data_IF_502813605450
#
_entry.id   IF_502813605450
#
_cell.length_a   1.000
_cell.length_b   1.000
_cell.length_c   1.000
_cell.angle_alpha   90.00
_cell.angle_beta   90.00
_cell.angle_gamma   90.00
#
_symmetry.space_group_name_H-M   'P 1'
#
loop_
_entity.id
_entity.type
_entity.pdbx_description
1 polymer ?
#
# COMPACT_ATOMS: atom_id res chain seq x y z
N UNK A 1 21.66 67.18 68.30
CA UNK A 1 20.19 66.36 68.19
C UNK A 1 20.10 66.32 66.74
N UNK A 2 20.39 64.84 66.01
CA UNK A 2 20.35 64.80 64.34
C UNK A 2 18.57 64.42 64.23
N UNK A 3 18.12 64.46 63.13
CA UNK A 3 17.02 64.27 62.61
C UNK A 3 17.31 64.09 61.43
N UNK A 4 17.94 63.12 60.52
CA UNK A 4 17.41 62.21 59.82
C UNK A 4 16.78 62.67 58.58
N UNK A 5 17.37 62.25 57.46
CA UNK A 5 17.00 62.08 56.18
C UNK A 5 15.69 61.22 56.05
N UNK A 6 15.09 62.21 54.55
CA UNK A 6 14.25 60.99 54.12
C UNK A 6 14.20 61.15 52.33
N UNK A 7 15.27 59.97 52.22
CA UNK A 7 15.27 59.47 51.04
C UNK A 7 14.21 58.80 50.76
N UNK A 8 13.80 58.39 49.63
CA UNK A 8 13.84 57.86 48.42
C UNK A 8 13.38 56.21 48.70
N UNK A 9 12.57 55.77 48.42
CA UNK A 9 12.23 53.66 47.83
C UNK A 9 11.13 53.29 47.56
N UNK A 10 10.82 53.49 46.34
CA UNK A 10 11.04 52.70 44.86
C UNK A 10 10.95 51.24 45.52
N UNK A 11 9.64 50.93 46.34
CA UNK A 11 9.53 49.02 46.17
C UNK A 11 9.41 48.50 45.33
N UNK A 12 9.69 47.30 44.63
CA UNK A 12 10.18 46.75 43.24
C UNK A 12 8.96 46.06 43.09
N UNK A 13 8.59 45.77 41.70
CA UNK A 13 8.15 45.00 40.91
C UNK A 13 8.75 43.02 40.72
N UNK A 14 8.84 42.85 42.04
CA UNK A 14 9.55 41.51 42.63
C UNK A 14 8.61 40.65 42.41
N UNK A 15 7.21 40.17 42.74
CA UNK A 15 6.01 39.78 43.08
C UNK A 15 5.49 39.27 41.68
N UNK A 16 6.03 40.10 40.22
CA UNK A 16 5.25 39.57 39.07
C UNK A 16 6.27 38.76 38.38
N UNK A 17 7.77 38.90 38.51
CA UNK A 17 8.58 38.57 38.07
C UNK A 17 8.75 36.74 38.51
N UNK A 18 8.63 36.85 40.09
CA UNK A 18 8.53 35.41 40.42
C UNK A 18 7.54 34.95 39.79
N UNK A 19 6.57 35.06 39.64
CA UNK A 19 5.04 34.19 38.83
C UNK A 19 5.74 33.74 37.37
N UNK A 20 6.51 34.32 36.79
CA UNK A 20 7.07 34.29 35.28
C UNK A 20 7.80 32.85 35.78
N UNK A 21 8.49 32.88 36.50
CA UNK A 21 9.83 31.89 36.88
C UNK A 21 8.70 30.46 37.41
N UNK A 22 7.49 30.62 37.88
CA UNK A 22 7.57 29.24 38.42
C UNK A 22 6.49 28.36 37.44
N UNK A 23 6.39 28.81 36.14
CA UNK A 23 5.85 28.41 34.92
C UNK A 23 6.57 27.62 34.23
N UNK A 24 6.77 26.28 34.56
CA UNK A 24 6.85 24.96 33.79
C UNK A 24 6.57 25.04 32.61
N UNK A 25 7.90 25.71 31.47
CA UNK A 25 7.84 25.35 29.76
C UNK A 25 7.22 24.78 30.00
N UNK A 26 5.98 24.25 28.69
CA UNK A 26 5.61 23.77 28.16
C UNK A 26 6.74 23.18 27.05
N UNK A 27 6.88 21.36 26.45
CA UNK A 27 7.97 21.09 26.20
C UNK A 27 7.05 21.29 24.63
N UNK A 28 7.92 21.79 23.72
CA UNK A 28 7.79 21.61 22.38
C UNK A 28 9.25 21.11 21.98
N UNK A 29 8.64 19.73 21.01
CA UNK A 29 9.33 19.40 20.07
C UNK A 29 9.82 19.78 19.13
N UNK A 30 11.38 19.53 19.63
CA UNK A 30 12.86 20.20 18.45
C UNK A 30 12.99 18.87 17.18
N UNK A 31 13.62 19.34 16.29
CA UNK A 31 14.19 18.30 15.45
C UNK A 31 14.74 17.07 15.99
N UNK A 32 15.67 17.48 16.94
CA UNK A 32 16.38 16.16 17.56
C UNK A 32 15.68 15.37 18.79
N UNK A 33 14.52 16.18 18.95
CA UNK A 33 13.53 15.25 20.10
C UNK A 33 12.62 14.27 18.88
N UNK A 34 12.60 14.56 17.51
CA UNK A 34 11.88 13.82 16.39
C UNK A 34 12.83 12.98 16.39
N UNK A 35 13.94 13.28 16.25
CA UNK A 35 14.66 12.02 15.64
C UNK A 35 14.75 10.82 17.08
N UNK A 36 14.84 11.63 18.58
CA UNK A 36 14.63 10.24 19.72
C UNK A 36 13.27 9.56 19.52
N UNK A 37 12.45 10.46 19.43
CA UNK A 37 11.33 10.02 19.34
C UNK A 37 11.00 8.69 18.20
N UNK A 38 11.60 9.15 16.65
CA UNK A 38 11.15 8.17 15.76
C UNK A 38 12.32 6.67 16.26
N UNK A 39 13.31 6.94 16.67
CA UNK A 39 14.56 5.66 17.11
C UNK A 39 13.28 4.83 18.33
N UNK A 40 12.85 5.42 18.74
CA UNK A 40 12.08 5.00 20.16
C UNK A 40 10.98 4.16 19.86
N UNK A 41 10.45 4.66 18.94
CA UNK A 41 8.88 4.48 18.32
C UNK A 41 9.06 3.11 17.16
N UNK A 42 10.50 3.26 16.58
CA UNK A 42 11.04 1.65 16.19
C UNK A 42 11.41 0.93 16.58
N UNK A 43 12.21 1.16 17.82
CA UNK A 43 12.58 0.27 18.71
C UNK A 43 10.96 -0.58 19.18
N UNK A 44 10.46 0.03 19.92
CA UNK A 44 8.94 -0.24 20.67
C UNK A 44 7.88 -0.97 19.78
N UNK A 45 8.05 -0.47 18.40
CA UNK A 45 7.00 -0.29 17.52
C UNK A 45 5.35 -0.74 18.28
N UNK A 46 4.74 0.81 18.89
CA UNK A 46 3.94 0.57 19.00
C UNK A 46 2.62 -0.04 18.44
N UNK A 47 2.84 0.00 17.63
CA UNK A 47 1.28 -0.28 16.71
C UNK A 47 1.11 -1.84 16.88
N UNK A 48 2.44 -2.53 16.82
CA UNK A 48 2.55 -3.70 16.76
C UNK A 48 2.05 -4.37 18.03
N UNK A 49 2.62 -3.81 19.28
CA UNK A 49 1.62 -4.32 20.40
C UNK A 49 0.46 -5.34 20.23
N UNK A 50 0.05 -5.99 21.60
CA UNK A 50 -1.14 -6.38 21.39
C UNK A 50 -2.49 -5.78 21.93
N UNK A 51 -3.59 -6.18 21.81
CA UNK A 51 -4.73 -5.84 21.76
C UNK A 51 -5.07 -5.03 23.55
N UNK A 52 -4.74 -3.72 23.53
CA UNK A 52 -4.83 -3.24 25.03
C UNK A 52 -3.49 -2.53 25.57
N UNK A 53 -2.40 -3.27 24.74
CA UNK A 53 -0.75 -3.06 25.28
C UNK A 53 -0.29 -1.76 24.43
N UNK A 54 -0.91 -1.02 23.15
CA UNK A 54 -0.33 0.07 22.96
C UNK A 54 -0.54 1.11 23.81
N UNK A 55 -1.41 1.41 24.61
CA UNK A 55 -1.32 2.75 25.58
C UNK A 55 0.41 2.56 26.17
N UNK A 56 0.66 1.23 26.75
CA UNK A 56 1.84 1.19 27.59
C UNK A 56 3.01 1.02 27.09
N UNK A 57 2.68 0.62 25.82
CA UNK A 57 3.97 0.73 24.50
C UNK A 57 4.42 2.15 24.37
N UNK A 58 3.70 3.17 24.23
CA UNK A 58 3.63 4.21 24.10
C UNK A 58 4.36 5.04 25.53
N UNK A 59 3.93 4.56 26.45
CA UNK A 59 4.35 4.91 27.64
C UNK A 59 6.25 4.85 28.13
N UNK A 60 6.36 3.60 27.41
CA UNK A 60 7.91 3.14 27.65
C UNK A 60 8.64 3.92 26.52
N UNK A 61 8.05 4.71 25.29
CA UNK A 61 8.57 6.04 24.49
C UNK A 61 8.58 7.17 24.81
N UNK A 62 7.53 7.34 25.89
CA UNK A 62 7.56 8.58 26.27
C UNK A 62 8.83 8.45 27.27
N UNK A 63 8.90 7.59 28.38
CA UNK A 63 9.73 7.83 29.57
C UNK A 63 11.28 7.63 28.43
N UNK A 64 11.08 6.74 27.79
CA UNK A 64 12.72 6.60 26.89
C UNK A 64 12.66 8.49 26.73
N UNK A 65 11.88 8.62 26.41
CA UNK A 65 12.16 10.23 25.75
C UNK A 65 12.57 11.40 26.40
N UNK A 66 11.51 11.37 27.69
CA UNK A 66 11.91 11.90 29.03
C UNK A 66 13.43 11.66 29.50
N UNK A 67 14.06 10.28 29.40
CA UNK A 67 15.22 10.31 29.93
C UNK A 67 16.34 10.61 28.59
N UNK A 68 15.92 10.31 27.32
CA UNK A 68 17.25 11.47 26.59
C UNK A 68 16.69 13.04 26.83
N UNK A 69 15.73 13.29 26.96
CA UNK A 69 15.65 15.07 27.00
C UNK A 69 16.51 15.10 28.64
N UNK A 70 16.31 14.73 29.25
CA UNK A 70 17.25 15.06 30.39
C UNK A 70 18.52 15.01 30.67
N UNK A 71 18.99 13.74 30.23
CA UNK A 71 20.30 13.50 29.60
C UNK A 71 21.07 14.45 28.74
N UNK A 72 20.34 14.86 27.87
CA UNK A 72 21.25 16.31 26.88
C UNK A 72 20.98 17.53 27.61
N UNK A 73 20.23 17.74 28.37
CA UNK A 73 19.84 18.96 29.16
C UNK A 73 21.13 18.81 30.24
N UNK A 74 21.42 17.87 30.78
CA UNK A 74 22.61 17.57 32.00
C UNK A 74 24.18 17.64 30.99
N UNK A 75 24.18 16.98 29.75
CA UNK A 75 25.87 16.61 29.41
C UNK A 75 25.72 17.35 28.34
N UNK A 76 24.76 17.66 27.16
CA UNK A 76 24.45 18.30 26.28
C UNK A 76 25.10 17.44 24.28
N UNK A 77 25.51 16.07 25.27
CA UNK A 77 25.32 14.80 23.86
C UNK A 77 24.08 14.48 23.70
N UNK A 78 24.18 13.52 22.76
CA UNK A 78 23.61 12.22 22.56
C UNK A 78 24.24 11.15 23.30
N UNK A 79 23.34 10.41 23.68
CA UNK A 79 23.46 8.91 24.78
C UNK A 79 24.02 8.39 23.59
N UNK A 80 24.52 7.19 23.31
CA UNK A 80 24.90 6.28 22.34
C UNK A 80 23.57 5.19 22.41
N UNK A 81 23.47 3.91 21.46
CA UNK A 81 22.56 3.46 21.38
C UNK A 81 21.85 2.52 22.38
N UNK A 82 22.29 2.58 23.61
CA UNK A 82 22.21 1.75 24.89
C UNK A 82 21.59 2.47 26.07
N UNK A 83 20.16 2.97 25.63
CA UNK A 83 19.47 3.78 26.79
C UNK A 83 19.28 2.60 27.27
N UNK A 84 19.06 2.03 28.76
CA UNK A 84 18.37 1.24 29.27
C UNK A 84 17.49 2.32 30.09
N UNK A 85 16.24 1.62 30.34
CA UNK A 85 15.00 1.94 30.86
C UNK A 85 15.36 2.79 32.25
N UNK A 86 15.98 3.85 32.59
CA UNK A 86 16.17 4.33 33.82
C UNK A 86 14.73 5.06 34.01
N UNK A 87 14.40 4.66 35.12
CA UNK A 87 13.00 4.74 35.57
C UNK A 87 13.40 6.30 36.60
N UNK A 88 13.02 7.22 35.88
CA UNK A 88 13.36 8.34 36.03
C UNK A 88 11.77 9.16 37.06
N UNK A 89 12.22 9.82 38.10
CA UNK A 89 11.50 10.57 38.88
C UNK A 89 10.35 11.38 38.19
N UNK A 90 9.34 11.72 37.84
CA UNK A 90 8.79 12.79 37.11
C UNK A 90 9.13 13.94 38.01
N UNK A 91 8.84 14.18 39.15
CA UNK A 91 9.14 14.93 40.04
C UNK A 91 10.43 15.70 39.80
N UNK A 92 11.39 15.29 39.13
CA UNK A 92 12.87 16.12 39.05
C UNK A 92 13.23 16.16 37.51
N UNK A 93 12.47 16.08 36.58
CA UNK A 93 12.69 16.22 35.12
C UNK A 93 11.61 17.68 34.93
N UNK A 94 12.70 18.68 34.30
CA UNK A 94 12.05 19.91 34.35
C UNK A 94 10.90 19.78 33.15
N UNK A 95 11.08 19.37 32.07
CA UNK A 95 9.99 19.22 30.81
C UNK A 95 9.15 17.72 30.84
N UNK A 96 8.06 17.57 31.30
CA UNK A 96 7.78 16.20 30.98
C UNK A 96 6.70 15.66 29.34
N UNK A 97 6.99 14.68 29.14
CA UNK A 97 6.14 14.55 27.63
C UNK A 97 5.37 13.16 28.03
N UNK A 98 4.38 13.78 27.91
CA UNK A 98 3.42 12.41 27.93
C UNK A 98 3.15 11.30 26.61
N UNK A 99 2.70 10.53 26.75
CA UNK A 99 2.59 8.94 25.60
C UNK A 99 1.81 10.02 24.75
N UNK A 100 0.80 10.68 24.99
CA UNK A 100 -0.22 11.06 23.96
C UNK A 100 0.37 12.18 22.63
N UNK A 101 1.11 12.91 23.96
CA UNK A 101 2.15 13.75 22.67
C UNK A 101 2.95 13.07 21.81
N UNK A 102 3.54 12.44 22.05
CA UNK A 102 4.37 11.29 21.59
C UNK A 102 3.71 11.01 20.66
N UNK A 103 2.52 10.06 20.28
CA UNK A 103 1.60 9.41 19.64
C UNK A 103 0.94 10.74 18.46
N UNK A 104 0.67 12.02 19.18
CA UNK A 104 0.14 13.05 18.29
C UNK A 104 1.02 13.76 17.34
N UNK A 105 2.67 14.07 18.17
CA UNK A 105 3.84 13.96 17.41
C UNK A 105 3.79 13.25 16.33
N UNK A 106 4.37 11.63 16.17
CA UNK A 106 4.03 10.65 15.33
C UNK A 106 3.81 10.75 14.42
N UNK A 107 1.97 10.61 14.68
CA UNK A 107 1.18 10.77 13.81
C UNK A 107 1.43 12.08 12.85
N UNK A 108 1.65 12.97 13.54
CA UNK A 108 1.82 14.12 12.69
C UNK A 108 3.09 14.57 11.54
N UNK A 109 4.45 13.78 11.75
CA UNK A 109 5.22 13.51 11.19
C UNK A 109 5.05 12.65 9.86
N UNK A 110 4.47 11.54 10.19
CA UNK A 110 3.80 10.59 9.14
C UNK A 110 3.29 11.01 8.35
N UNK A 111 1.97 11.97 8.52
CA UNK A 111 1.11 12.48 7.30
C UNK A 111 2.14 13.49 6.87
N UNK A 112 2.75 14.28 7.53
CA UNK A 112 3.61 15.30 6.73
C UNK A 112 4.56 14.37 5.83
N UNK A 113 5.11 13.58 6.16
CA UNK A 113 6.16 12.42 5.31
C UNK A 113 4.94 12.34 4.24
N UNK A 114 4.39 11.20 4.35
CA UNK A 114 2.97 10.76 3.62
C UNK A 114 2.64 11.60 2.61
N UNK A 115 2.56 12.97 2.95
CA UNK A 115 2.04 13.81 2.01
C UNK A 115 3.36 15.10 1.24
N UNK A 116 4.58 14.47 1.02
CA UNK A 116 5.75 15.20 0.79
C UNK A 116 5.57 16.50 1.63
N UNK A 117 5.44 16.71 2.74
CA UNK A 117 5.10 18.18 2.79
C UNK A 117 6.09 18.51 4.01
N UNK A 118 7.17 18.01 4.48
CA UNK A 118 8.01 17.72 5.43
C UNK A 118 8.71 18.92 5.83
N UNK A 119 9.25 20.05 4.36
CA UNK A 119 9.18 21.12 4.48
C UNK A 119 8.08 22.38 5.32
N UNK A 120 7.26 22.02 5.80
CA UNK A 120 6.66 22.39 6.53
C UNK A 120 6.83 22.56 8.05
N UNK A 121 7.55 20.81 8.37
CA UNK A 121 7.69 20.59 9.89
C UNK A 121 9.30 20.73 9.93
N UNK A 122 9.76 21.88 9.20
CA UNK A 122 11.28 22.14 8.43
C UNK A 122 12.03 23.38 10.02
N UNK A 123 10.87 23.67 10.86
CA UNK A 123 11.04 24.54 11.56
C UNK A 123 12.54 24.53 12.64
N UNK A 124 13.62 25.02 11.98
CA UNK A 124 14.79 25.09 12.67
C UNK A 124 15.10 23.33 12.80
N UNK A 125 15.72 22.81 11.52
CA UNK A 125 16.90 21.95 11.32
C UNK A 125 18.24 22.07 10.82
N UNK A 126 19.03 21.56 11.06
CA UNK A 126 20.23 21.30 10.28
C UNK A 126 20.00 20.34 9.22
N UNK A 127 20.58 20.47 7.87
CA UNK A 127 20.09 19.12 6.94
C UNK A 127 20.73 17.93 7.50
N UNK A 128 21.52 17.48 8.24
CA UNK A 128 22.39 15.99 8.71
C UNK A 128 20.59 15.69 9.73
N UNK A 129 19.96 16.20 10.19
CA UNK A 129 18.72 15.98 11.18
C UNK A 129 17.92 15.66 10.45
N UNK A 130 17.55 16.62 9.01
CA UNK A 130 16.51 16.08 8.34
C UNK A 130 16.44 14.76 7.82
N UNK A 131 17.79 14.96 7.47
CA UNK A 131 17.93 13.49 6.49
C UNK A 131 17.58 12.08 7.32
N UNK A 132 18.15 12.25 8.39
CA UNK A 132 18.34 11.26 8.99
C UNK A 132 16.04 11.09 9.46
N UNK A 133 15.67 12.23 9.96
CA UNK A 133 13.96 11.99 10.61
C UNK A 133 13.77 11.54 9.04
N UNK A 134 13.89 11.85 8.07
CA UNK A 134 12.99 11.54 6.60
C UNK A 134 13.24 9.66 6.66
N UNK A 135 14.85 9.30 6.88
CA UNK A 135 15.17 8.04 6.67
C UNK A 135 14.62 7.28 8.05
N UNK A 136 14.29 7.36 9.18
CA UNK A 136 13.46 6.75 10.46
C UNK A 136 12.02 6.53 9.71
N UNK A 137 11.64 7.88 9.38
CA UNK A 137 10.35 7.95 8.73
C UNK A 137 9.79 6.53 7.98
N UNK A 138 10.76 6.76 6.73
CA UNK A 138 10.87 5.57 5.88
C UNK A 138 10.95 4.35 6.33
N UNK A 139 11.79 4.00 7.17
CA UNK A 139 11.95 2.87 7.86
C UNK A 139 10.57 2.70 9.15
N UNK A 140 9.73 3.35 9.54
CA UNK A 140 8.82 3.16 9.96
C UNK A 140 7.39 2.54 9.40
N UNK A 141 7.38 3.34 8.30
CA UNK A 141 6.31 3.63 7.00
C UNK A 141 6.82 2.16 6.44
N UNK A 142 7.96 1.72 6.23
CA UNK A 142 8.05 -0.24 5.51
C UNK A 142 7.86 -1.15 7.07
N UNK A 143 7.78 -0.69 7.97
CA UNK A 143 7.81 -2.06 8.85
C UNK A 143 5.99 -1.67 9.39
N UNK A 144 5.34 -0.76 8.96
CA UNK A 144 3.81 -0.53 9.02
C UNK A 144 3.08 -1.03 8.02
N UNK A 145 3.81 -1.22 7.01
CA UNK A 145 2.90 -1.40 5.72
C UNK A 145 3.35 -3.21 5.83
N UNK A 146 4.44 -3.83 6.39
CA UNK A 146 4.61 -5.10 6.46
C UNK A 146 3.40 -5.62 7.23
N UNK A 147 3.94 -5.09 8.64
CA UNK A 147 2.41 -5.37 9.52
C UNK A 147 0.87 -5.84 8.86
N UNK A 148 0.71 -4.17 8.28
CA UNK A 148 -0.88 -4.66 7.31
C UNK A 148 -0.89 -5.68 6.15
N UNK A 149 1.03 -6.01 5.94
CA UNK A 149 0.12 -6.71 4.78
C UNK A 149 0.41 -8.47 5.55
N UNK A 150 1.04 -8.65 6.60
CA UNK A 150 0.71 -9.86 7.55
C UNK A 150 -0.53 -10.10 8.29
N UNK A 151 -1.08 -9.10 8.36
CA UNK A 151 -2.97 -8.90 9.18
C UNK A 151 -3.94 -8.71 8.07
N UNK A 152 -3.36 -8.63 6.94
CA UNK A 152 -4.35 -9.00 5.76
C UNK A 152 -4.16 -10.54 5.32
N UNK A 153 -2.78 -10.97 5.07
CA UNK A 153 -2.99 -12.49 4.67
C UNK A 153 -3.10 -13.23 5.64
N UNK A 154 -2.92 -13.28 7.11
CA UNK A 154 -4.15 -14.03 8.22
C UNK A 154 -5.50 -13.83 8.03
N UNK A 155 -5.95 -12.78 7.72
CA UNK A 155 -7.85 -12.93 7.27
C UNK A 155 -7.59 -13.81 6.22
N UNK A 156 -7.07 -13.05 4.74
CA UNK A 156 -7.20 -13.56 3.78
C UNK A 156 -7.53 -15.25 3.83
N UNK A 157 -6.00 -15.57 4.81
CA UNK A 157 -5.90 -17.69 5.07
C UNK A 157 -7.22 -18.22 6.43
N UNK A 158 -7.58 -17.40 6.67
CA UNK A 158 -8.87 -17.37 7.58
C UNK A 158 -10.38 -17.62 6.74
N UNK A 159 -10.01 -16.53 5.65
CA UNK A 159 -11.12 -16.93 5.05
C UNK A 159 -11.07 -17.83 3.81
N UNK A 160 -10.47 -17.95 3.67
CA UNK A 160 -9.86 -19.43 2.45
C UNK A 160 -10.41 -20.75 3.43
N UNK A 161 -10.26 -20.73 4.78
CA UNK A 161 -10.21 -22.04 5.26
C UNK A 161 -11.87 -22.02 5.51
N UNK A 162 -12.78 -20.87 5.73
CA UNK A 162 -13.95 -21.05 5.87
C UNK A 162 -14.78 -21.48 4.53
N UNK A 163 -13.95 -20.51 3.41
CA UNK A 163 -14.62 -21.23 2.03
C UNK A 163 -14.04 -22.18 1.18
N UNK A 164 -13.00 -23.18 1.77
CA UNK A 164 -13.08 -24.66 1.67
C UNK A 164 -13.87 -25.71 2.10
N UNK A 165 -14.13 -25.11 3.12
CA UNK A 165 -14.64 -26.36 4.75
C UNK A 165 -15.83 -26.67 3.77
N UNK A 166 -16.54 -25.97 3.06
CA UNK A 166 -17.63 -26.25 2.35
C UNK A 166 -17.78 -27.20 0.98
N UNK A 167 -17.46 -27.14 0.55
CA UNK A 167 -16.88 -27.85 -0.88
C UNK A 167 -16.40 -29.35 -0.36
N UNK A 168 -16.62 -30.35 0.73
CA UNK A 168 -16.85 -31.44 0.69
C UNK A 168 -17.94 -32.20 1.23
N UNK A 169 -19.39 -31.74 1.14
CA UNK A 169 -20.69 -32.21 0.20
C UNK A 169 -20.23 -32.77 -0.93
N UNK A 170 -19.85 -34.08 -1.15
CA UNK A 170 -20.64 -35.40 -2.15
C UNK A 170 -19.78 -35.40 -3.35
N UNK A 171 -18.51 -35.86 -3.19
CA UNK A 171 -18.24 -37.12 -4.30
C UNK A 171 -18.36 -38.21 -4.13
N UNK A 172 -19.27 -39.22 -3.55
CA UNK A 172 -19.26 -40.09 -3.64
C UNK A 172 -18.72 -40.68 -4.94
N UNK A 173 -18.32 -42.00 -4.64
CA UNK A 173 -17.76 -43.02 -5.68
C UNK A 173 -16.70 -42.89 -7.23
N UNK A 174 -15.58 -43.37 -6.55
CA UNK A 174 -15.38 -44.95 -6.98
C UNK A 174 -13.78 -45.56 -7.16
N UNK A 175 -13.56 -47.07 -6.58
CA UNK A 175 -13.05 -47.71 -6.91
C UNK A 175 -11.57 -48.25 -6.61
N UNK A 176 -11.34 -48.80 -6.04
CA UNK A 176 -10.71 -50.28 -5.85
C UNK A 176 -8.94 -49.65 -5.46
N UNK A 177 -8.28 -50.03 -4.20
CA UNK A 177 -6.93 -49.98 -4.12
C UNK A 177 -6.56 -50.63 -2.89
N UNK A 178 -6.33 -51.42 -2.24
CA UNK A 178 -6.08 -52.36 -1.15
C UNK A 178 -4.83 -51.79 -1.01
N UNK A 179 -4.32 -51.58 0.39
CA UNK A 179 -2.92 -51.94 1.38
C UNK A 179 -3.22 -51.72 2.42
N UNK A 180 -2.52 -52.38 3.33
CA UNK A 180 -2.57 -52.92 4.57
C UNK A 180 -1.71 -52.27 5.49
N UNK A 181 -1.88 -51.26 6.00
CA UNK A 181 -0.51 -50.98 7.49
C UNK A 181 -0.96 -50.33 8.44
N UNK A 182 -1.74 -51.62 9.58
CA UNK A 182 -1.10 -50.65 10.97
C UNK A 182 -0.97 -49.52 11.77
N UNK A 183 -1.64 -48.88 12.20
CA UNK A 183 -0.95 -48.35 13.19
C UNK A 183 -1.88 -48.48 14.85
N UNK A 184 -1.61 -48.70 15.61
CA UNK A 184 -2.62 -48.95 16.79
C UNK A 184 -2.54 -47.57 17.89
N UNK A 185 -3.12 -46.70 18.15
CA UNK A 185 -3.45 -46.14 19.50
C UNK A 185 -4.91 -45.68 19.57
N UNK A 186 -5.90 -46.46 19.91
CA UNK A 186 -6.22 -46.35 22.02
C UNK A 186 -5.97 -44.93 22.42
N UNK A 187 -7.57 -44.29 22.50
CA UNK A 187 -8.11 -43.67 24.12
C UNK A 187 -8.97 -43.08 23.30
N UNK A 188 -10.37 -43.83 24.15
CA UNK A 188 -10.63 -43.70 25.39
C UNK A 188 -11.15 -42.28 25.70
N UNK A 189 -12.57 -42.14 26.70
CA UNK A 189 -13.24 -41.04 26.95
C UNK A 189 -14.65 -40.72 26.08
N UNK A 190 -15.62 -41.33 25.79
CA UNK A 190 -16.59 -40.68 26.94
C UNK A 190 -17.73 -39.90 26.71
N UNK A 191 -19.08 -40.24 25.63
CA UNK A 191 -19.35 -39.66 26.07
C UNK A 191 -20.37 -38.54 26.98
N UNK A 192 -20.73 -37.41 27.89
CA UNK A 192 -22.28 -37.48 28.38
C UNK A 192 -22.13 -36.00 28.11
N UNK A 193 -23.55 -35.62 27.77
CA UNK A 193 -24.13 -34.98 27.82
C UNK A 193 -24.01 -33.00 28.39
N UNK A 194 -24.88 -32.44 27.37
CA UNK A 194 -25.92 -31.55 28.00
C UNK A 194 -25.40 -30.59 29.43
N UNK A 195 -25.62 -29.35 28.74
CA UNK A 195 -25.81 -28.46 29.50
C UNK A 195 -26.14 -27.26 28.64
N UNK A 196 -27.14 -26.58 28.17
CA UNK A 196 -27.81 -25.43 27.47
C UNK A 196 -27.92 -24.48 28.66
N UNK A 197 -26.92 -24.04 28.62
CA UNK A 197 -26.94 -22.38 29.98
C UNK A 197 -27.05 -21.04 28.82
N UNK A 198 -28.63 -20.84 28.10
CA UNK A 198 -28.61 -19.82 27.73
C UNK A 198 -28.74 -18.73 29.12
N UNK A 199 -27.70 -18.21 29.45
CA UNK A 199 -27.90 -17.23 30.83
C UNK A 199 -28.44 -15.94 29.88
N UNK A 200 -29.83 -15.24 29.70
CA UNK A 200 -29.98 -14.06 29.46
C UNK A 200 -29.78 -13.13 30.57
N UNK A 201 -29.46 -12.09 30.50
CA UNK A 201 -29.21 -10.70 31.17
C UNK A 201 -28.08 -10.65 31.50
N UNK A 202 -27.01 -9.28 30.87
CA UNK A 202 -26.57 -8.17 31.88
C UNK A 202 -26.53 -7.32 30.31
N UNK A 203 -27.58 -6.73 30.08
CA UNK A 203 -27.62 -5.85 28.91
C UNK A 203 -27.36 -4.38 29.91
N UNK A 204 -26.05 -4.57 30.45
CA UNK A 204 -25.23 -3.12 31.07
C UNK A 204 -25.17 -2.59 29.72
N UNK A 205 -25.86 -1.82 29.46
CA UNK A 205 -25.82 -0.55 28.72
C UNK A 205 -24.54 0.71 29.38
N UNK A 206 -23.37 -0.14 29.25
CA UNK A 206 -21.96 0.45 28.98
C UNK A 206 -22.03 1.54 27.52
N UNK A 207 -23.27 2.49 28.38
CA UNK A 207 -22.44 3.50 27.03
C UNK A 207 -21.53 4.90 27.74
N UNK A 208 -19.64 3.84 27.34
CA UNK A 208 -18.91 3.75 27.30
C UNK A 208 -19.05 4.29 25.70
N UNK A 209 -19.24 6.05 25.94
CA UNK A 209 -19.06 7.04 24.75
C UNK A 209 -17.56 6.57 24.26
N UNK A 210 -17.49 6.27 23.01
CA UNK A 210 -16.47 5.32 22.68
C UNK A 210 -15.50 6.00 21.98
N UNK A 211 -14.38 6.42 23.41
CA UNK A 211 -13.41 7.35 23.31
C UNK A 211 -11.97 6.64 21.96
N UNK A 212 -12.51 7.02 20.63
CA UNK A 212 -11.85 6.60 19.86
C UNK A 212 -10.30 6.11 19.86
N UNK A 213 -10.16 5.05 20.38
CA UNK A 213 -8.68 4.63 20.91
C UNK A 213 -7.58 5.43 19.50
N UNK A 214 -6.34 5.91 20.35
CA UNK A 214 -5.05 6.36 19.31
C UNK A 214 -5.43 5.43 17.93
N UNK A 215 -5.38 4.09 18.68
CA UNK A 215 -5.15 3.52 17.34
C UNK A 215 -6.25 3.59 15.87
N UNK A 216 -7.48 3.74 16.60
CA UNK A 216 -8.35 4.10 15.34
C UNK A 216 -8.60 5.29 15.43
N UNK A 217 -7.75 6.12 15.76
CA UNK A 217 -7.32 7.80 14.45
C UNK A 217 -6.36 7.07 14.09
N UNK A 218 -5.02 6.73 14.11
CA UNK A 218 -4.32 6.85 13.39
C UNK A 218 -4.46 5.50 11.89
N UNK A 219 -5.49 4.87 12.27
CA UNK A 219 -5.35 3.40 11.45
C UNK A 219 -6.76 4.35 10.62
N UNK A 220 -7.77 5.32 10.96
CA UNK A 220 -8.20 6.49 9.87
C UNK A 220 -7.03 7.33 9.15
N UNK A 221 -6.49 7.97 9.61
CA UNK A 221 -5.05 8.63 8.64
C UNK A 221 -4.97 7.54 7.78
N UNK A 222 -4.75 6.22 8.11
CA UNK A 222 -3.35 5.73 7.17
C UNK A 222 -4.69 4.92 6.38
N UNK A 223 -6.01 5.03 6.62
CA UNK A 223 -6.90 3.95 5.79
C UNK A 223 -7.21 4.89 4.90
N UNK A 224 -7.51 6.76 5.26
CA UNK A 224 -8.14 7.44 4.07
C UNK A 224 -7.05 7.72 3.17
N UNK A 225 -5.43 7.64 3.42
CA UNK A 225 -4.66 7.81 2.68
C UNK A 225 -4.10 6.50 1.37
N UNK A 226 -4.59 5.57 2.41
CA UNK A 226 -4.61 3.91 1.53
C UNK A 226 -5.75 4.06 0.11
N UNK A 227 -6.83 4.27 0.42
CA UNK A 227 -8.08 4.47 -0.28
C UNK A 227 -7.65 5.40 -1.61
N UNK A 228 -7.29 6.92 -0.53
CA UNK A 228 -7.00 8.08 -1.86
C UNK A 228 -5.87 7.51 -2.79
N UNK A 229 -4.53 6.91 -2.42
CA UNK A 229 -4.02 6.12 -3.26
C UNK A 229 -4.23 4.90 -3.99
N UNK A 230 -4.95 4.37 -3.33
CA UNK A 230 -5.59 3.13 -4.18
C UNK A 230 -6.54 3.93 -5.21
N UNK A 231 -7.49 4.66 -5.25
CA UNK A 231 -8.26 5.13 -6.11
C UNK A 231 -7.51 5.81 -7.39
N UNK A 232 -6.47 7.06 -6.95
CA UNK A 232 -5.62 7.58 -7.79
C UNK A 232 -4.89 6.19 -8.45
N UNK A 233 -3.93 5.27 -8.08
CA UNK A 233 -3.80 4.21 -9.53
C UNK A 233 -4.58 3.35 -9.58
N UNK A 234 -6.19 3.42 -9.70
CA UNK A 234 -7.31 2.68 -10.19
C UNK A 234 -7.52 3.65 -11.69
N UNK A 235 -7.48 4.93 -10.63
CA UNK A 235 -7.81 6.38 -12.27
C UNK A 235 -6.40 5.86 -13.06
N UNK A 236 -5.47 6.17 -12.39
CA UNK A 236 -4.17 5.77 -13.95
C UNK A 236 -4.17 4.62 -15.16
N UNK A 237 -4.86 3.44 -13.87
CA UNK A 237 -4.72 1.98 -14.92
C UNK A 237 -6.05 2.41 -15.23
N UNK A 238 -7.12 2.76 -15.17
CA UNK A 238 -8.37 2.95 -16.01
C UNK A 238 -8.03 3.82 -17.45
N UNK A 239 -7.01 4.64 -17.13
CA UNK A 239 -6.46 5.44 -18.42
C UNK A 239 -5.64 5.16 -19.45
N UNK A 240 -4.90 4.29 -18.50
CA UNK A 240 -3.87 3.19 -18.88
C UNK A 240 -4.49 2.40 -20.16
N UNK A 241 -5.82 1.77 -19.75
CA UNK A 241 -6.56 0.77 -20.34
C UNK A 241 -7.22 1.54 -21.60
N UNK A 242 -7.64 2.76 -21.67
CA UNK A 242 -8.38 3.74 -22.32
C UNK A 242 -7.51 4.03 -23.58
N UNK A 243 -5.93 4.46 -23.30
CA UNK A 243 -5.13 4.48 -24.74
C UNK A 243 -4.53 3.26 -24.96
N UNK A 244 -4.64 1.93 -24.39
CA UNK A 244 -4.97 0.93 -25.17
C UNK A 244 -5.65 0.64 -25.97
N UNK A 245 -7.03 0.79 -25.74
CA UNK A 245 -7.97 0.99 -25.87
C UNK A 245 -7.84 1.32 -27.63
N UNK A 246 -7.81 2.76 -27.54
CA UNK A 246 -7.75 3.57 -28.43
C UNK A 246 -6.39 3.14 -29.54
N UNK A 247 -5.40 2.52 -29.08
CA UNK A 247 -4.11 2.17 -30.05
C UNK A 247 -5.11 1.27 -30.86
N UNK A 248 -5.73 -0.05 -30.01
CA UNK A 248 -6.52 -0.82 -30.86
C UNK A 248 -7.38 -0.38 -32.14
N UNK A 249 -8.29 0.26 -31.53
CA UNK A 249 -8.69 0.82 -32.37
C UNK A 249 -8.35 1.50 -33.61
N UNK A 250 -7.18 2.71 -33.61
CA UNK A 250 -6.44 2.89 -34.80
C UNK A 250 -5.73 2.04 -35.58
N UNK A 251 -4.97 0.62 -35.21
CA UNK A 251 -4.94 -0.50 -35.41
C UNK A 251 -5.78 -1.43 -36.61
N UNK A 252 -7.23 -1.72 -35.77
CA UNK A 252 -7.98 -2.10 -36.31
C UNK A 252 -8.39 -1.18 -37.75
N UNK A 253 -8.90 -0.10 -37.27
CA UNK A 253 -9.05 0.74 -38.86
C UNK A 253 -8.04 0.91 -39.91
N UNK A 254 -6.70 0.54 -39.57
CA UNK A 254 -5.73 0.49 -40.71
C UNK A 254 -5.83 -0.46 -41.09
N UNK A 255 -5.51 -1.75 -40.28
CA UNK A 255 -5.98 -3.13 -41.37
C UNK A 255 -7.37 -2.97 -42.00
N UNK A 256 -8.28 -2.54 -41.99
CA UNK A 256 -9.54 -2.19 -42.23
C UNK A 256 -9.11 -1.54 -44.26
N UNK A 257 -8.38 -0.80 -43.58
CA UNK A 257 -7.99 0.51 -45.27
C UNK A 257 -7.19 -0.72 -45.87
N UNK A 258 -5.88 -1.31 -45.68
CA UNK A 258 -5.38 -1.95 -46.25
C UNK A 258 -5.98 -3.09 -46.52
N UNK A 259 -6.91 -3.84 -46.20
CA UNK A 259 -7.83 -4.88 -46.87
C UNK A 259 -8.09 -4.33 -47.64
N UNK A 260 -9.20 -3.01 -47.76
CA UNK A 260 -10.03 -2.27 -48.72
C UNK A 260 -9.08 -2.35 -49.98
N UNK A 261 -7.83 -1.31 -49.63
CA UNK A 261 -6.70 -0.98 -50.83
C UNK A 261 -6.34 -2.49 -51.66
N UNK A 262 -5.94 -3.49 -50.63
CA UNK A 262 -5.81 -5.05 -51.36
C UNK A 262 -7.06 -5.46 -52.11
N UNK A 263 -8.56 -5.09 -51.66
CA UNK A 263 -9.62 -5.89 -52.70
C UNK A 263 -10.15 -5.01 -53.77
N UNK A 264 -9.22 -3.44 -53.73
CA UNK A 264 -9.72 -3.10 -54.47
C UNK A 264 -8.84 -2.88 -55.41
N UNK A 265 -7.43 -3.03 -55.43
CA UNK A 265 -6.11 -3.99 -56.42
C UNK A 265 -6.24 -5.38 -57.28
N UNK A 266 -7.30 -6.43 -55.99
CA UNK A 266 -7.05 -8.12 -56.68
C UNK A 266 -8.34 -7.25 -58.16
N UNK A 267 -9.40 -6.50 -58.02
CA UNK A 267 -10.43 -6.29 -58.32
C UNK A 267 -10.09 -5.43 -59.87
N UNK A 268 -8.94 -4.74 -59.75
CA UNK A 268 -8.57 -3.87 -60.73
C UNK A 268 -7.62 -5.09 -61.84
N UNK A 269 -6.89 -6.06 -61.14
CA UNK A 269 -6.11 -7.21 -62.33
C UNK A 269 -7.47 -7.90 -62.59
N UNK A 270 -8.32 -8.04 -61.61
CA UNK A 270 -9.22 -9.40 -62.31
C UNK A 270 -10.03 -8.51 -63.81
N UNK A 271 -10.21 -7.15 -63.86
CA UNK A 271 -10.38 -6.10 -64.87
C UNK A 271 -9.78 -6.32 -66.05
N UNK A 272 -8.43 -6.22 -65.77
CA UNK A 272 -7.34 -6.36 -66.22
C UNK A 272 -7.22 -7.66 -67.43
N UNK A 273 -7.32 -8.85 -66.40
CA UNK A 273 -6.97 -10.09 -67.08
C UNK A 273 -8.71 -10.34 -68.06
N UNK A 274 -9.89 -10.03 -67.39
CA UNK A 274 -11.02 -10.07 -68.27
C UNK A 274 -11.08 -9.31 -69.52
N UNK A 275 -10.04 -8.52 -69.63
CA UNK A 275 -10.01 -7.11 -71.57
C UNK A 275 -8.98 -8.29 -71.77
N UNK A 276 -8.19 -8.72 -71.15
CA UNK A 276 -6.83 -9.50 -72.08
C UNK A 276 -7.68 -10.41 -72.91
N UNK A 277 -8.92 -11.48 -72.15
CA UNK A 277 -9.40 -12.11 -72.23
C UNK A 277 -10.36 -11.79 -73.85
N UNK A 278 -11.06 -10.84 -73.55
CA UNK A 278 -11.98 -10.36 -75.10
C UNK A 278 -10.92 -10.22 -75.86
N UNK A 279 -9.59 -9.46 -75.53
CA UNK A 279 -9.14 -9.08 -76.97
C UNK A 279 -7.97 -10.10 -77.29
N UNK A 280 -8.03 -11.60 -76.57
CA UNK A 280 -7.43 -12.46 -77.08
C UNK A 280 -8.67 -13.43 -78.06
N UNK A 281 -9.81 -13.14 -76.95
CA UNK A 281 -11.05 -14.61 -77.74
C UNK A 281 -11.16 -13.24 -79.37
N UNK A 282 -11.01 -11.93 -79.13
CA UNK A 282 -11.16 -11.14 -80.78
C UNK A 282 -10.05 -11.83 -82.01
N UNK A 283 -9.07 -11.46 -81.09
CA UNK A 283 -7.81 -12.42 -82.21
C UNK A 283 -8.13 -13.57 -82.85
N UNK A 284 -8.40 -14.50 -81.73
CA UNK A 284 -8.65 -15.98 -82.09
C UNK A 284 -10.04 -16.08 -83.32
N UNK A 285 -10.73 -14.63 -83.00
CA UNK A 285 -12.40 -14.85 -84.13
C UNK A 285 -11.53 -14.21 -85.14
N UNK A 286 -10.89 -13.29 -85.42
CA UNK A 286 -10.32 -12.92 -86.25
C UNK A 286 -9.13 -13.69 -87.16
N UNK A 287 -8.42 -14.45 -86.52
CA UNK A 287 -7.46 -15.56 -87.24
C UNK A 287 -8.40 -16.76 -88.19
N UNK A 288 -9.33 -16.63 -87.46
CA UNK A 288 -10.06 -18.32 -87.81
C UNK A 288 -11.15 -17.60 -89.27
N UNK A 289 -11.27 -16.33 -89.16
CA UNK A 289 -12.17 -15.46 -90.68
C UNK A 289 -11.43 -15.53 -91.45
N UNK A 290 -9.81 -15.41 -91.06
CA UNK A 290 -8.74 -14.67 -91.94
C UNK A 290 -8.31 -16.28 -92.73
N UNK A 291 -8.06 -17.17 -92.08
CA UNK A 291 -7.22 -18.51 -92.53
C UNK A 291 -8.00 -19.77 -92.09
N UNK A 292 -9.10 -20.06 -91.83
CA UNK A 292 -10.18 -21.19 -91.56
C UNK A 292 -10.98 -21.63 -92.70
N UNK A 293 -10.34 -21.03 -93.99
CA UNK A 293 -11.26 -21.07 -95.33
C UNK A 293 -10.39 -22.32 -95.83
N UNK A 294 -9.07 -22.94 -95.75
CA UNK A 294 -8.72 -23.84 -96.58
C UNK A 294 -7.24 -24.74 -95.30
N UNK A 295 -8.11 -25.57 -94.37
CA UNK A 295 -7.38 -26.99 -93.88
C UNK A 295 -8.33 -28.45 -93.92
N UNK A 296 -7.68 -28.44 -95.59
CA UNK A 296 -8.39 -29.89 -95.93
C UNK A 296 -7.53 -30.96 -94.83
N UNK A 297 -8.25 -31.59 -94.23
CA UNK A 297 -7.98 -32.77 -93.44
C UNK A 297 -7.09 -33.29 -94.18
N UNK A 298 -5.30 -32.98 -93.85
CA UNK A 298 -4.53 -34.46 -94.37
C UNK A 298 -4.59 -35.30 -93.20
N UNK A 299 -5.08 -36.55 -93.71
CA UNK A 299 -4.79 -38.06 -92.67
C UNK A 299 -3.86 -38.19 -92.03
N UNK A 300 -3.51 -38.56 -90.89
CA UNK A 300 -2.23 -38.53 -89.71
C UNK A 300 -1.56 -40.02 -90.36
N UNK A 301 -0.55 -39.47 -90.50
CA UNK A 301 0.17 -40.28 -90.96
C UNK A 301 1.27 -41.23 -89.43
N UNK A 302 0.82 -42.66 -89.33
CA UNK A 302 1.47 -43.34 -88.67
C UNK A 302 2.80 -43.73 -88.31
N UNK A 303 3.68 -43.18 -87.58
CA UNK A 303 5.06 -42.86 -87.00
C UNK A 303 5.23 -44.59 -87.24
N UNK A 304 5.55 -44.83 -88.18
CA UNK A 304 7.03 -46.19 -88.41
C UNK A 304 7.71 -46.22 -87.42
N UNK A 305 8.07 -47.20 -86.86
CA UNK A 305 9.13 -47.50 -85.98
C UNK A 305 10.32 -47.67 -86.75
N UNK A 306 11.78 -47.14 -85.74
CA UNK A 306 12.95 -47.67 -86.25
C UNK A 306 13.80 -47.89 -84.79
N UNK A 307 14.35 -49.14 -84.81
CA UNK A 307 14.54 -49.70 -83.78
C UNK A 307 15.85 -49.34 -83.09
#
# INVERSE_FOLDING_TARGET
MGDATSERGDEPDDVFEQFKRNRKASFRFKARDDICLLRLVLKYQPWSAGHGEMGSTWEKVAQGLNGFVSHLEMHGTLPSDKIDLVKMDPAKVATFVDAKACTRRFNTLLEAYMKNSMESVRAVCVNNEFDERQNLLRQAKAKFDEMLKTKTARVNARVRRFTNADDHSDTESTSAGEDKSRRKRSRHGDDDDDDDGNDDGDERQFSRGRRHSEFEQLARVLGKYYEKKMHLSLALKERELELQAKQLALDEARLEMEKKERESHIAAMNAQTLLLGKLTEQLTRYGNQQYGGQVTAHPPQEPTHNA
#
